data_IF_292564256671
#
_entry.id   IF_292564256671
#
_cell.length_a   1.000
_cell.length_b   1.000
_cell.length_c   1.000
_cell.angle_alpha   90.00
_cell.angle_beta   90.00
_cell.angle_gamma   90.00
#
_symmetry.space_group_name_H-M   'P 1'
#
loop_
_entity.id
_entity.type
_entity.pdbx_description
1 polymer ?
#
# COMPACT_ATOMS: atom_id res chain seq x y z
N UNK A 1 -15.74 -10.73 42.84
CA UNK A 1 -14.99 -11.01 42.32
C UNK A 1 -15.33 -11.28 40.61
N UNK A 2 -15.86 -9.47 39.98
CA UNK A 2 -16.38 -9.35 38.80
C UNK A 2 -15.49 -9.62 37.82
N UNK A 3 -15.93 -10.70 37.30
CA UNK A 3 -14.82 -10.61 35.80
C UNK A 3 -14.69 -9.59 34.25
N UNK A 4 -14.03 -8.90 34.71
CA UNK A 4 -14.05 -8.49 33.33
C UNK A 4 -13.58 -8.74 31.65
N UNK A 5 -14.42 -9.09 31.08
CA UNK A 5 -13.95 -9.51 29.74
C UNK A 5 -13.66 -8.31 29.21
N UNK A 6 -12.28 -8.75 28.75
CA UNK A 6 -11.56 -8.30 27.72
C UNK A 6 -12.11 -8.16 26.42
N UNK A 7 -12.64 -6.86 25.91
CA UNK A 7 -13.07 -6.47 24.45
C UNK A 7 -12.40 -6.78 23.44
N UNK A 8 -12.11 -7.82 22.32
CA UNK A 8 -11.62 -8.24 21.72
C UNK A 8 -11.53 -6.80 20.34
N UNK A 9 -10.67 -6.05 20.62
CA UNK A 9 -10.51 -4.75 19.79
C UNK A 9 -9.37 -4.96 18.87
N UNK A 10 -9.45 -6.52 18.07
CA UNK A 10 -8.58 -6.89 16.91
C UNK A 10 -8.75 -7.13 15.88
N UNK A 11 -10.73 -6.95 15.98
CA UNK A 11 -11.41 -7.24 14.09
C UNK A 11 -11.30 -5.79 13.82
N UNK A 12 -11.65 -4.76 14.30
CA UNK A 12 -11.31 -2.99 13.30
C UNK A 12 -10.25 -3.00 12.85
N UNK A 13 -9.11 -2.89 13.48
CA UNK A 13 -7.32 -2.31 13.48
C UNK A 13 -7.44 -3.01 12.33
N UNK A 14 -7.58 -4.25 12.13
CA UNK A 14 -6.82 -4.98 10.73
C UNK A 14 -7.55 -4.64 9.66
N UNK A 15 -8.64 -4.14 9.44
CA UNK A 15 -9.64 -4.25 8.42
C UNK A 15 -9.32 -3.05 7.62
N UNK A 16 -8.74 -1.38 8.75
CA UNK A 16 -8.25 -0.53 8.29
C UNK A 16 -6.98 0.30 7.89
N UNK A 17 -5.90 -1.19 8.52
CA UNK A 17 -4.66 -1.56 8.06
C UNK A 17 -4.76 -2.20 6.39
N UNK A 18 -5.89 -3.27 6.32
CA UNK A 18 -5.94 -3.74 4.50
C UNK A 18 -5.97 -2.48 3.94
N UNK A 19 -7.35 -1.56 4.55
CA UNK A 19 -8.06 -0.37 3.49
C UNK A 19 -6.70 0.14 3.45
N UNK A 20 -5.99 0.51 3.96
CA UNK A 20 -4.42 2.20 3.74
C UNK A 20 -3.45 1.11 2.86
N UNK A 21 -3.44 0.07 3.54
CA UNK A 21 -2.36 -0.98 2.60
C UNK A 21 -2.90 -0.83 0.68
N UNK A 22 -4.44 -1.41 0.52
CA UNK A 22 -4.91 -1.32 -0.42
C UNK A 22 -4.76 0.21 -1.35
N UNK A 23 -5.11 1.18 -0.76
CA UNK A 23 -5.20 2.69 -1.01
C UNK A 23 -3.71 3.48 -1.52
N UNK A 24 -2.74 3.04 -0.50
CA UNK A 24 -1.10 3.78 -0.46
C UNK A 24 -0.30 2.34 -1.51
N UNK A 25 -0.79 1.35 -2.17
CA UNK A 25 0.10 0.27 -2.79
C UNK A 25 0.40 0.79 -3.98
N UNK A 26 -0.29 1.45 -4.85
CA UNK A 26 0.50 2.11 -5.33
C UNK A 26 1.95 3.26 -5.40
N UNK A 27 1.78 4.39 -4.57
CA UNK A 27 2.74 5.07 -3.80
C UNK A 27 3.75 4.05 -3.31
N UNK A 28 3.29 2.98 -2.51
CA UNK A 28 4.45 2.00 -1.65
C UNK A 28 5.30 1.36 -3.00
N UNK A 29 4.51 0.98 -4.08
CA UNK A 29 5.27 0.34 -4.78
C UNK A 29 6.10 1.63 -5.70
N UNK A 30 5.87 2.51 -5.85
CA UNK A 30 7.17 3.37 -6.35
C UNK A 30 7.88 3.87 -5.64
N UNK A 31 7.51 4.18 -4.52
CA UNK A 31 8.89 4.37 -3.43
C UNK A 31 9.72 3.37 -3.11
N UNK A 32 9.36 2.15 -3.27
CA UNK A 32 9.88 1.21 -3.24
C UNK A 32 11.25 0.84 -4.50
N UNK A 33 10.23 1.07 -5.45
CA UNK A 33 11.15 1.26 -6.83
C UNK A 33 12.16 2.19 -7.08
N UNK A 34 12.00 3.34 -6.60
CA UNK A 34 13.18 4.62 -6.13
C UNK A 34 13.94 4.06 -5.50
N UNK A 35 13.67 3.44 -4.36
CA UNK A 35 14.59 3.47 -2.84
C UNK A 35 15.58 1.85 -4.14
N UNK A 36 15.16 1.26 -4.66
CA UNK A 36 16.10 0.57 -5.06
C UNK A 36 17.11 1.23 -6.17
N UNK A 37 16.69 1.53 -7.25
CA UNK A 37 17.03 2.38 -8.72
C UNK A 37 18.14 3.25 -7.73
N UNK A 38 17.70 4.13 -6.24
CA UNK A 38 18.73 5.38 -5.75
C UNK A 38 19.61 4.85 -4.82
N UNK A 39 19.63 3.58 -4.13
CA UNK A 39 20.12 3.00 -3.35
C UNK A 39 19.78 3.54 -2.15
N UNK A 40 18.68 4.07 -1.92
CA UNK A 40 18.06 5.17 -0.56
C UNK A 40 18.15 4.36 1.03
N UNK A 41 18.76 4.83 1.72
CA UNK A 41 18.77 4.73 2.89
C UNK A 41 17.42 4.93 3.64
N UNK A 42 15.82 4.50 3.18
CA UNK A 42 14.71 5.13 3.63
C UNK A 42 14.40 4.08 4.24
N UNK A 43 13.80 4.47 6.06
CA UNK A 43 13.48 3.92 7.00
C UNK A 43 11.71 3.40 6.77
N UNK A 44 10.55 2.59 7.03
CA UNK A 44 9.61 2.03 6.60
C UNK A 44 8.84 3.34 7.11
N UNK A 45 8.98 3.64 8.35
CA UNK A 45 7.69 5.40 8.43
C UNK A 45 8.44 5.77 7.28
N UNK A 46 9.30 6.64 6.80
CA UNK A 46 9.48 7.42 5.43
C UNK A 46 8.92 7.04 4.59
N UNK A 47 8.84 5.47 3.96
CA UNK A 47 8.62 5.14 2.82
C UNK A 47 6.97 5.25 2.87
N UNK A 48 6.36 5.31 3.75
CA UNK A 48 5.23 5.53 3.87
C UNK A 48 4.58 6.81 3.88
N UNK A 49 5.46 7.65 4.44
CA UNK A 49 5.25 9.21 4.23
C UNK A 49 5.14 9.67 2.87
N UNK A 50 6.36 9.43 2.49
CA UNK A 50 6.99 9.60 0.87
C UNK A 50 5.67 8.71 0.25
N UNK A 51 4.95 7.43 0.13
CA UNK A 51 4.21 6.51 -0.49
C UNK A 51 2.88 7.31 -0.61
N UNK A 52 2.16 7.93 0.62
CA UNK A 52 0.95 9.01 0.94
C UNK A 52 1.31 10.18 -0.23
N UNK A 53 2.36 11.09 -0.32
CA UNK A 53 2.48 12.15 -0.83
C UNK A 53 2.47 11.63 -2.84
N UNK A 54 3.11 10.43 -2.81
CA UNK A 54 3.19 9.89 -4.19
C UNK A 54 1.36 9.38 -4.45
N UNK A 55 1.22 8.39 -3.44
CA UNK A 55 -0.69 8.23 -4.08
C UNK A 55 -1.04 9.32 -4.18
N UNK A 56 -1.24 10.45 -3.42
CA UNK A 56 -2.31 11.49 -3.81
C UNK A 56 -1.67 12.28 -4.98
N UNK A 57 0.03 12.62 -5.51
CA UNK A 57 0.11 12.78 -6.80
C UNK A 57 -0.34 12.32 -7.88
N UNK A 58 -0.11 10.84 -7.96
CA UNK A 58 -0.71 9.84 -8.61
C UNK A 58 -2.53 10.21 -8.96
N UNK A 59 -2.83 10.14 -8.19
CA UNK A 59 -4.49 10.14 -8.03
C UNK A 59 -4.73 11.82 -8.64
N UNK A 60 -4.22 12.58 -8.63
CA UNK A 60 -4.19 13.89 -9.02
C UNK A 60 -4.29 14.06 -10.39
N UNK A 61 -3.07 13.51 -10.84
CA UNK A 61 -2.57 12.96 -12.08
C UNK A 61 -3.67 12.43 -12.87
N UNK A 62 -4.43 11.35 -12.38
CA UNK A 62 -5.66 10.37 -13.02
C UNK A 62 -6.54 11.37 -13.50
N UNK A 63 -6.92 12.32 -12.49
CA UNK A 63 -8.14 13.47 -12.18
C UNK A 63 -7.63 14.37 -13.48
N UNK A 64 -6.64 15.22 -13.98
CA UNK A 64 -6.10 15.94 -14.30
C UNK A 64 -6.24 15.26 -15.88
N UNK A 65 -5.84 14.01 -16.33
CA UNK A 65 -5.63 13.42 -17.69
C UNK A 65 -7.54 13.36 -17.86
N UNK A 66 -7.92 12.64 -17.29
CA UNK A 66 -9.08 11.75 -17.23
C UNK A 66 -10.05 13.45 -17.41
N UNK A 67 -10.24 14.19 -16.75
CA UNK A 67 -10.99 15.46 -16.42
C UNK A 67 -12.25 14.64 -15.71
N UNK A 68 -12.17 13.71 -15.20
CA UNK A 68 -13.44 12.78 -14.43
C UNK A 68 -12.83 11.85 -13.43
N UNK A 69 -13.11 12.34 -12.25
CA UNK A 69 -13.21 11.85 -10.97
C UNK A 69 -13.20 10.54 -10.96
N UNK A 70 -14.54 10.01 -11.14
CA UNK A 70 -14.78 8.32 -11.05
C UNK A 70 -14.35 7.84 -11.85
N UNK A 71 -14.13 8.18 -13.66
CA UNK A 71 -12.85 7.18 -13.90
C UNK A 71 -11.38 7.80 -13.49
N UNK A 72 -11.10 8.24 -13.13
CA UNK A 72 -9.35 8.63 -12.44
C UNK A 72 -9.88 7.52 -11.19
N UNK A 73 -11.05 7.71 -10.31
CA UNK A 73 -11.19 6.46 -8.76
C UNK A 73 -11.10 5.24 -9.44
N UNK A 74 -11.68 4.75 -10.81
CA UNK A 74 -11.78 3.44 -11.00
C UNK A 74 -10.33 2.99 -11.81
N UNK A 75 -9.88 3.79 -12.00
CA UNK A 75 -8.46 3.53 -13.01
C UNK A 75 -7.29 3.04 -11.61
N UNK A 76 -7.36 4.40 -10.81
CA UNK A 76 -6.91 4.23 -9.46
C UNK A 76 -6.91 3.08 -8.65
N UNK A 77 -7.89 2.64 -8.32
CA UNK A 77 -8.29 1.44 -7.22
C UNK A 77 -8.11 0.15 -8.25
N UNK A 78 -8.49 0.61 -9.39
CA UNK A 78 -8.07 -0.97 -10.05
C UNK A 78 -6.76 -1.54 -10.36
N UNK A 79 -5.75 -0.21 -10.79
CA UNK A 79 -4.59 -0.82 -10.40
C UNK A 79 -3.93 -0.91 -8.83
N UNK A 80 -4.87 -0.39 -8.08
CA UNK A 80 -4.24 -0.74 -6.66
C UNK A 80 -4.35 -2.31 -6.34
N UNK A 81 -5.40 -2.60 -6.89
CA UNK A 81 -5.99 -4.03 -6.59
C UNK A 81 -4.79 -4.69 -7.23
N UNK A 82 -4.64 -4.40 -8.66
CA UNK A 82 -3.72 -5.15 -9.60
C UNK A 82 -2.55 -5.76 -8.67
N UNK A 83 -1.99 -4.21 -8.10
CA UNK A 83 -0.47 -4.55 -7.16
C UNK A 83 -0.72 -5.13 -6.31
N UNK A 84 -1.44 -4.98 -4.92
CA UNK A 84 -1.87 -5.81 -3.87
C UNK A 84 -1.76 -7.08 -4.66
N UNK A 85 -2.81 -7.65 -5.12
CA UNK A 85 -2.92 -8.84 -6.27
C UNK A 85 -1.70 -9.63 -6.22
N UNK A 86 -0.94 -8.94 -7.09
CA UNK A 86 0.73 -9.31 -7.48
C UNK A 86 1.40 -9.52 -5.84
N UNK A 87 1.40 -9.02 -5.25
CA UNK A 87 1.90 -8.83 -4.06
C UNK A 87 1.99 -9.98 -3.12
N UNK A 88 0.03 -10.41 -3.24
CA UNK A 88 -0.21 -11.39 -2.36
C UNK A 88 0.25 -12.53 -3.24
N UNK A 89 0.33 -12.73 -4.51
CA UNK A 89 0.70 -13.87 -5.45
C UNK A 89 2.18 -14.13 -4.76
N UNK A 90 3.33 -12.71 -5.31
CA UNK A 90 4.27 -13.18 -4.91
C UNK A 90 4.67 -13.66 -3.58
N UNK A 91 3.85 -12.97 -2.24
CA UNK A 91 4.53 -13.36 -1.23
C UNK A 91 3.82 -15.26 -0.60
N UNK A 92 2.68 -14.86 -1.23
CA UNK A 92 2.05 -16.57 -0.23
C UNK A 92 1.93 -17.53 -1.63
N UNK A 93 1.99 -17.48 -3.27
CA UNK A 93 2.27 -18.51 -4.16
C UNK A 93 3.44 -18.92 -4.80
N UNK A 94 4.56 -18.30 -4.93
CA UNK A 94 5.39 -18.18 -5.88
C UNK A 94 7.18 -18.42 -5.38
N UNK A 95 7.14 -18.07 -3.91
CA UNK A 95 8.58 -18.34 -3.16
C UNK A 95 9.33 -17.85 -5.09
N UNK A 96 9.05 -16.85 -5.51
CA UNK A 96 9.92 -15.80 -6.43
C UNK A 96 11.00 -14.95 -5.47
N UNK A 97 12.16 -14.68 -5.94
CA UNK A 97 12.80 -14.03 -4.69
C UNK A 97 12.80 -12.36 -4.92
N UNK A 98 11.46 -12.47 -4.94
CA UNK A 98 11.18 -10.87 -4.49
C UNK A 98 11.77 -10.25 -3.61
N UNK A 99 12.53 -9.01 -3.35
CA UNK A 99 13.16 -8.85 -2.51
C UNK A 99 12.21 -8.40 -1.32
N UNK A 100 12.46 -9.69 -0.05
CA UNK A 100 11.77 -9.45 1.01
C UNK A 100 11.72 -8.01 1.89
N UNK A 101 12.76 -7.29 1.60
CA UNK A 101 13.10 -5.61 1.91
C UNK A 101 11.78 -5.00 1.27
N UNK A 102 10.83 -5.84 0.46
CA UNK A 102 9.79 -4.82 -0.03
C UNK A 102 8.54 -5.14 0.84
N UNK A 103 8.17 -6.34 1.27
CA UNK A 103 7.36 -7.12 2.01
C UNK A 103 7.94 -6.09 3.77
N UNK A 104 8.85 -6.04 4.17
CA UNK A 104 9.04 -5.72 5.53
C UNK A 104 8.41 -4.21 5.43
N UNK A 105 8.98 -3.41 4.73
CA UNK A 105 8.78 -2.24 4.94
C UNK A 105 6.73 -1.71 4.43
N UNK A 106 6.23 -3.29 3.74
CA UNK A 106 4.88 -3.26 3.56
C UNK A 106 3.69 -3.54 5.02
N UNK A 107 4.30 -4.66 5.69
CA UNK A 107 4.20 -5.09 6.56
C UNK A 107 4.74 -4.30 8.40
#
# INVERSE_FOLDING_TARGET
MTRKKKKDEGGSSGIILLLLIFVFSPGMLVMSLIKVAFNLTLDGGQMWTFAVIISILLFGTLCGIFKDMAKAAVYYFSTSGIIVVVFLLCHFGLKLTFPVNFLDNFF
#
